data_IF_889067062896
#
_entry.id   IF_889067062896
#
_cell.length_a   1.000
_cell.length_b   1.000
_cell.length_c   1.000
_cell.angle_alpha   90.00
_cell.angle_beta   90.00
_cell.angle_gamma   90.00
#
_symmetry.space_group_name_H-M   'P 1'
#
loop_
_entity.id
_entity.type
_entity.pdbx_description
1 polymer ?
#
# COMPACT_ATOMS: atom_id res chain seq x y z
N UNK A 1 10.23 -48.51 28.67
CA UNK A 1 10.48 -46.56 29.33
C UNK A 1 10.35 -45.85 28.27
N UNK A 2 10.53 -46.13 26.70
CA UNK A 2 10.52 -45.11 26.35
C UNK A 2 9.16 -44.23 26.18
N UNK A 3 8.48 -45.27 26.12
CA UNK A 3 6.90 -44.68 25.95
C UNK A 3 6.67 -43.02 26.84
N UNK A 4 7.22 -43.62 28.13
CA UNK A 4 7.20 -42.29 28.60
C UNK A 4 7.60 -41.30 29.07
N UNK A 5 9.11 -41.13 28.14
CA UNK A 5 9.74 -40.41 27.41
C UNK A 5 8.62 -39.24 26.36
N UNK A 6 8.71 -40.18 25.45
CA UNK A 6 7.51 -39.59 24.48
C UNK A 6 6.36 -39.18 25.52
N UNK A 7 5.11 -39.94 26.18
CA UNK A 7 4.41 -39.01 27.34
C UNK A 7 4.91 -38.18 28.03
N UNK A 8 5.97 -37.71 28.32
CA UNK A 8 6.19 -36.50 29.35
C UNK A 8 6.52 -35.11 28.28
N UNK A 9 7.51 -35.43 27.10
CA UNK A 9 8.00 -34.35 26.77
C UNK A 9 6.47 -34.00 25.49
N UNK A 10 5.76 -34.83 24.98
CA UNK A 10 4.49 -34.55 24.32
C UNK A 10 3.59 -33.18 25.00
N UNK A 11 3.10 -33.39 26.13
CA UNK A 11 2.22 -32.59 26.94
C UNK A 11 3.23 -31.19 27.28
N UNK A 12 4.37 -31.08 27.48
CA UNK A 12 4.99 -29.65 27.22
C UNK A 12 5.44 -29.16 26.43
N UNK A 13 5.64 -29.95 25.41
CA UNK A 13 6.14 -29.11 24.27
C UNK A 13 4.69 -29.00 23.50
N UNK A 14 3.56 -29.60 23.61
CA UNK A 14 2.61 -29.36 23.15
C UNK A 14 1.86 -27.74 24.06
N UNK A 15 1.79 -27.67 25.19
CA UNK A 15 1.68 -26.55 26.15
C UNK A 15 2.45 -25.35 25.31
N UNK A 16 3.86 -25.67 25.14
CA UNK A 16 5.33 -24.33 24.58
C UNK A 16 4.72 -23.79 23.34
N UNK A 17 3.75 -25.12 22.59
CA UNK A 17 3.37 -24.63 21.05
C UNK A 17 2.37 -23.86 21.61
N UNK A 18 1.28 -24.25 22.21
CA UNK A 18 -0.41 -23.50 22.42
C UNK A 18 0.37 -22.14 22.83
N UNK A 19 0.96 -22.21 23.96
CA UNK A 19 1.65 -20.66 24.60
C UNK A 19 2.09 -19.89 23.11
N UNK A 20 2.96 -20.23 22.44
CA UNK A 20 3.80 -19.45 21.41
C UNK A 20 2.73 -19.08 20.03
N UNK A 21 1.86 -19.95 20.32
CA UNK A 21 0.51 -20.05 18.95
C UNK A 21 -0.37 -18.72 19.04
N UNK A 22 -0.83 -18.81 21.04
CA UNK A 22 -1.40 -17.45 21.75
C UNK A 22 -0.69 -16.46 21.48
N UNK A 23 1.04 -16.18 21.45
CA UNK A 23 1.51 -15.39 21.53
C UNK A 23 1.80 -14.85 23.05
N UNK A 24 1.62 -15.68 24.00
CA UNK A 24 1.83 -15.26 25.21
C UNK A 24 3.64 -16.24 25.86
N UNK A 25 3.90 -14.87 26.56
CA UNK A 25 5.48 -15.70 27.20
C UNK A 25 5.02 -16.61 28.01
N UNK A 26 5.42 -17.54 28.10
CA UNK A 26 5.42 -18.42 29.30
C UNK A 26 6.36 -17.90 30.01
N UNK A 27 6.47 -18.05 31.50
CA UNK A 27 7.04 -17.38 32.68
C UNK A 27 8.11 -18.87 32.44
N UNK A 28 9.64 -18.27 33.08
CA UNK A 28 10.72 -19.39 32.84
C UNK A 28 10.35 -19.75 33.97
N UNK A 29 10.57 -19.33 34.91
CA UNK A 29 10.08 -20.13 36.43
C UNK A 29 9.18 -21.13 36.02
N UNK A 30 7.68 -20.81 35.73
CA UNK A 30 6.91 -22.12 35.49
C UNK A 30 7.42 -23.25 34.36
N UNK A 31 8.51 -22.75 33.35
CA UNK A 31 8.64 -23.42 32.30
C UNK A 31 9.74 -24.26 33.28
N UNK A 32 10.45 -23.99 33.86
CA UNK A 32 11.78 -24.61 34.82
C UNK A 32 11.15 -26.30 35.46
N UNK A 33 10.01 -25.16 36.66
CA UNK A 33 9.15 -26.08 36.96
C UNK A 33 8.86 -27.71 36.37
N UNK A 34 8.43 -27.31 35.34
CA UNK A 34 7.45 -28.44 34.60
C UNK A 34 8.86 -29.04 34.05
N UNK A 35 9.87 -28.81 33.51
CA UNK A 35 11.47 -29.60 32.93
C UNK A 35 11.87 -30.49 34.38
N UNK A 36 11.85 -29.71 35.48
CA UNK A 36 12.71 -30.49 36.68
C UNK A 36 11.20 -31.49 36.99
N UNK A 37 9.74 -31.10 37.27
CA UNK A 37 8.60 -32.35 37.22
C UNK A 37 8.98 -33.50 36.36
N UNK A 38 8.75 -33.34 35.17
CA UNK A 38 9.13 -34.24 33.96
C UNK A 38 10.34 -34.99 34.07
N UNK A 39 11.68 -34.51 34.84
CA UNK A 39 12.77 -35.35 34.71
C UNK A 39 12.43 -36.05 36.17
N UNK A 40 12.13 -35.52 37.20
CA UNK A 40 11.25 -36.59 38.18
C UNK A 40 10.92 -37.60 37.86
N UNK A 41 9.68 -37.61 36.50
CA UNK A 41 8.60 -38.65 36.46
C UNK A 41 9.58 -39.59 35.71
N UNK A 42 10.53 -39.11 34.57
CA UNK A 42 11.38 -40.00 34.03
C UNK A 42 12.01 -40.61 34.88
N UNK A 43 12.89 -40.00 35.58
CA UNK A 43 13.70 -40.80 36.46
C UNK A 43 13.41 -42.09 37.42
N UNK A 44 12.18 -41.55 38.17
CA UNK A 44 10.90 -42.70 38.43
C UNK A 44 10.87 -43.79 37.10
N UNK A 45 10.48 -43.41 35.93
CA UNK A 45 10.21 -44.47 34.92
C UNK A 45 10.91 -45.33 34.75
N UNK A 46 12.53 -45.06 34.52
CA UNK A 46 13.14 -45.64 34.19
C UNK A 46 13.92 -46.57 35.08
N UNK A 47 13.69 -46.45 36.14
CA UNK A 47 14.00 -47.47 37.49
C UNK A 47 13.13 -48.33 37.59
N UNK A 48 12.48 -49.04 36.63
CA UNK A 48 11.65 -50.22 36.68
C UNK A 48 12.21 -51.14 36.58
N UNK A 49 12.05 -52.30 37.24
CA UNK A 49 13.04 -53.62 37.48
C UNK A 49 13.92 -53.69 38.57
N UNK A 50 14.24 -52.41 39.13
CA UNK A 50 15.19 -51.98 40.09
C UNK A 50 14.58 -50.94 41.72
N UNK A 51 13.53 -51.15 41.41
CA UNK A 51 12.69 -50.70 42.15
C UNK A 51 11.19 -50.60 42.18
N UNK A 52 10.35 -51.06 43.02
CA UNK A 52 8.92 -51.02 42.93
C UNK A 52 7.72 -49.39 42.79
N UNK A 53 8.44 -48.83 42.98
CA UNK A 53 7.43 -47.33 43.42
C UNK A 53 7.28 -47.06 42.81
N UNK A 54 7.78 -47.01 40.92
CA UNK A 54 6.85 -46.89 39.77
C UNK A 54 5.59 -47.70 39.16
N UNK A 55 6.29 -48.78 39.27
CA UNK A 55 5.66 -50.21 38.69
C UNK A 55 5.53 -51.63 39.86
N UNK A 56 4.79 -51.70 40.85
CA UNK A 56 5.07 -52.84 41.66
C UNK A 56 5.01 -54.17 41.12
N UNK A 57 4.44 -54.45 39.80
CA UNK A 57 4.63 -55.59 39.10
C UNK A 57 4.27 -55.20 37.59
N UNK A 58 5.17 -56.67 36.57
CA UNK A 58 5.07 -56.47 35.29
C UNK A 58 5.26 -57.96 34.88
N UNK A 59 4.30 -58.48 34.52
CA UNK A 59 3.96 -59.66 34.01
C UNK A 59 3.75 -60.19 32.41
N UNK A 60 3.83 -60.82 31.62
CA UNK A 60 3.12 -61.23 30.41
C UNK A 60 2.17 -62.12 29.63
N UNK A 61 0.89 -61.63 29.87
CA UNK A 61 -0.15 -61.82 30.15
C UNK A 61 -0.81 -62.82 27.98
N UNK A 62 -0.84 -63.99 27.87
CA UNK A 62 -1.50 -64.64 26.58
C UNK A 62 -2.83 -64.45 26.07
N UNK A 63 -3.21 -64.15 25.91
CA UNK A 63 -4.94 -63.54 25.19
C UNK A 63 -5.43 -64.03 23.63
N UNK A 64 -5.76 -65.31 23.38
CA UNK A 64 -6.15 -65.72 22.06
C UNK A 64 -4.59 -65.20 21.19
N UNK A 65 -3.24 -66.14 21.82
CA UNK A 65 -2.60 -65.86 21.33
C UNK A 65 -2.01 -64.35 21.10
N UNK A 66 -2.38 -63.09 21.49
CA UNK A 66 -1.80 -62.14 20.96
C UNK A 66 -0.78 -62.03 23.02
N UNK A 67 0.28 -61.70 23.27
CA UNK A 67 0.85 -61.07 24.33
C UNK A 67 0.34 -59.70 24.71
N UNK A 68 -0.31 -59.62 26.26
CA UNK A 68 -0.01 -58.11 26.12
C UNK A 68 0.93 -57.75 27.75
N UNK A 69 1.04 -56.79 28.08
CA UNK A 69 1.66 -56.42 28.84
C UNK A 69 1.27 -56.57 29.96
N UNK A 70 0.70 -56.91 31.13
CA UNK A 70 0.34 -56.61 32.23
C UNK A 70 1.13 -55.92 33.43
N UNK A 71 1.22 -54.51 33.77
CA UNK A 71 1.21 -53.55 34.69
C UNK A 71 0.76 -53.21 35.73
N UNK A 72 0.82 -53.74 37.20
CA UNK A 72 0.36 -53.25 38.03
C UNK A 72 1.14 -51.76 38.57
N UNK A 73 0.64 -50.68 38.72
CA UNK A 73 1.23 -49.24 39.52
C UNK A 73 1.81 -49.01 40.95
N UNK A 74 3.09 -48.73 40.17
CA UNK A 74 3.78 -48.25 41.92
C UNK A 74 2.88 -46.76 42.59
N UNK A 75 2.98 -46.19 43.56
CA UNK A 75 2.68 -45.28 44.29
C UNK A 75 3.29 -44.33 43.44
N UNK A 76 4.31 -43.95 42.83
CA UNK A 76 4.89 -42.94 42.49
C UNK A 76 4.29 -42.60 40.88
N UNK A 77 3.56 -44.10 40.14
CA UNK A 77 3.67 -43.72 39.27
C UNK A 77 1.89 -42.64 38.78
N UNK A 78 1.42 -42.43 40.35
CA UNK A 78 0.77 -41.41 40.12
C UNK A 78 1.27 -40.11 40.09
N UNK A 79 2.61 -39.98 39.80
CA UNK A 79 2.79 -38.41 39.15
C UNK A 79 2.95 -38.29 37.86
N UNK A 80 2.79 -39.46 36.98
CA UNK A 80 2.66 -38.84 35.35
C UNK A 80 1.36 -38.10 35.26
N UNK A 81 0.11 -38.73 35.34
CA UNK A 81 -1.27 -38.26 35.59
C UNK A 81 -1.45 -36.99 35.95
N UNK A 82 -0.75 -37.13 36.84
CA UNK A 82 -0.87 -35.47 37.43
C UNK A 82 0.17 -34.24 36.53
N UNK A 83 1.18 -34.80 36.27
CA UNK A 83 1.91 -33.83 35.52
C UNK A 83 1.40 -33.84 33.56
N UNK A 84 0.82 -34.53 33.26
CA UNK A 84 0.07 -34.76 31.99
C UNK A 84 -1.51 -33.12 32.08
N UNK A 85 -2.56 -33.91 33.12
CA UNK A 85 -3.44 -33.56 33.69
C UNK A 85 -2.85 -31.60 33.87
N UNK A 86 -1.97 -31.28 34.21
CA UNK A 86 -1.44 -30.07 34.83
C UNK A 86 -1.09 -29.43 33.66
N UNK A 87 -0.43 -29.94 32.89
CA UNK A 87 0.27 -29.22 31.36
C UNK A 87 -1.01 -29.23 30.72
N UNK A 88 -2.03 -30.05 30.14
CA UNK A 88 -3.64 -30.08 30.09
C UNK A 88 -4.04 -28.49 30.28
N UNK A 89 -4.40 -28.89 31.91
CA UNK A 89 -5.04 -27.19 32.39
C UNK A 89 -4.11 -26.03 32.04
N UNK A 90 -2.85 -25.91 32.11
CA UNK A 90 -1.93 -24.99 31.88
C UNK A 90 -2.83 -24.52 30.23
N UNK A 91 -2.30 -25.24 29.06
CA UNK A 91 -2.69 -25.14 28.03
C UNK A 91 -4.25 -25.19 28.14
N UNK A 92 -5.22 -25.22 28.92
CA UNK A 92 -6.73 -24.98 28.80
C UNK A 92 -7.05 -23.19 29.20
N UNK A 93 -6.23 -23.20 29.91
CA UNK A 93 -5.99 -21.89 30.76
C UNK A 93 -5.69 -20.35 29.62
N UNK A 94 -4.31 -20.54 29.06
CA UNK A 94 -4.13 -20.05 28.15
C UNK A 94 -4.95 -19.87 26.55
N UNK A 95 -5.51 -20.65 26.42
CA UNK A 95 -6.59 -20.92 25.40
C UNK A 95 -8.00 -19.85 25.72
N UNK A 96 -8.14 -19.85 26.88
CA UNK A 96 -9.40 -19.62 27.58
C UNK A 96 -8.91 -18.46 27.89
N UNK A 97 -7.81 -17.94 28.06
CA UNK A 97 -7.26 -16.35 28.51
C UNK A 97 -7.48 -15.59 27.07
N UNK A 98 -6.80 -16.24 25.21
CA UNK A 98 -6.88 -15.86 24.38
C UNK A 98 -8.19 -15.52 24.11
N UNK A 99 -9.30 -16.11 24.07
CA UNK A 99 -10.45 -15.84 23.73
C UNK A 99 -10.50 -13.90 24.27
N UNK A 100 -10.36 -13.49 24.81
CA UNK A 100 -10.45 -12.13 25.27
C UNK A 100 -9.85 -11.13 24.13
N UNK A 101 -8.43 -11.85 23.70
CA UNK A 101 -7.53 -11.31 22.83
C UNK A 101 -7.97 -11.09 21.03
N UNK A 102 -8.93 -10.98 20.76
CA UNK A 102 -9.96 -11.43 19.83
C UNK A 102 -9.22 -10.54 18.66
N UNK A 103 -8.62 -9.38 18.88
CA UNK A 103 -7.81 -8.75 17.66
C UNK A 103 -6.72 -8.84 17.05
N UNK A 104 -5.82 -9.58 18.28
CA UNK A 104 -4.45 -9.85 17.80
C UNK A 104 -4.24 -11.75 17.39
N UNK A 105 -5.73 -12.10 17.67
CA UNK A 105 -4.86 -13.53 17.17
C UNK A 105 -6.51 -14.01 16.78
N UNK A 106 -5.90 -15.38 15.52
CA UNK A 106 -7.43 -15.61 14.71
C UNK A 106 -8.20 -16.39 15.77
N UNK A 107 -9.63 -16.04 16.12
CA UNK A 107 -10.16 -16.85 16.43
C UNK A 107 -10.64 -17.90 16.16
N UNK A 108 -10.59 -18.38 14.92
CA UNK A 108 -10.66 -19.99 14.47
C UNK A 108 -9.75 -20.89 14.83
N UNK A 109 -8.13 -20.20 14.83
CA UNK A 109 -6.95 -20.99 15.49
C UNK A 109 -7.32 -21.33 17.09
N UNK A 110 -7.63 -20.50 17.85
CA UNK A 110 -8.17 -20.60 19.53
C UNK A 110 -9.25 -21.18 19.26
N UNK A 111 -10.15 -21.03 18.54
CA UNK A 111 -10.93 -22.49 18.54
C UNK A 111 -10.71 -23.80 17.97
N UNK A 112 -9.99 -23.99 16.80
CA UNK A 112 -9.53 -25.63 16.60
C UNK A 112 -8.67 -26.11 17.51
N UNK A 113 -7.84 -25.42 18.22
CA UNK A 113 -7.14 -25.27 19.63
C UNK A 113 -7.69 -25.89 20.72
N UNK A 114 -8.76 -25.19 20.98
CA UNK A 114 -9.52 -25.77 22.22
C UNK A 114 -9.80 -26.82 22.12
N UNK A 115 -10.87 -26.58 20.84
CA UNK A 115 -11.49 -27.95 20.89
C UNK A 115 -10.92 -29.74 20.59
N UNK A 116 -9.11 -29.14 19.81
CA UNK A 116 -8.25 -30.40 20.12
C UNK A 116 -7.95 -30.52 21.51
N UNK A 117 -7.97 -29.48 22.32
CA UNK A 117 -7.42 -29.76 24.00
C UNK A 117 -8.81 -30.64 24.76
N UNK A 118 -9.80 -30.07 24.18
CA UNK A 118 -10.90 -30.78 24.89
C UNK A 118 -11.36 -32.61 24.67
N UNK A 119 -10.87 -32.68 23.29
CA UNK A 119 -10.69 -33.95 22.92
C UNK A 119 -9.79 -35.03 23.20
N UNK A 120 -8.28 -34.26 23.44
CA UNK A 120 -7.24 -34.87 24.32
C UNK A 120 -7.84 -35.20 25.68
N UNK A 121 -8.56 -33.61 26.32
CA UNK A 121 -8.78 -34.33 27.94
C UNK A 121 -9.87 -35.14 28.19
N UNK A 122 -10.50 -35.16 27.38
CA UNK A 122 -12.18 -36.45 27.11
C UNK A 122 -11.63 -38.08 26.75
N UNK A 123 -10.37 -38.19 26.04
CA UNK A 123 -10.00 -39.64 25.86
C UNK A 123 -9.14 -39.82 27.04
N UNK A 124 -8.23 -39.23 27.31
CA UNK A 124 -7.52 -39.14 28.87
C UNK A 124 -8.25 -39.73 29.44
N UNK A 125 -9.31 -38.95 30.08
CA UNK A 125 -10.38 -39.66 31.30
C UNK A 125 -11.03 -41.10 30.83
N UNK A 126 -11.41 -40.90 29.62
CA UNK A 126 -11.75 -41.84 29.14
C UNK A 126 -11.32 -43.15 28.99
N UNK A 127 -10.00 -43.07 28.57
CA UNK A 127 -8.83 -44.60 28.54
C UNK A 127 -8.56 -44.81 30.26
N UNK A 128 -8.86 -44.14 31.58
CA UNK A 128 -8.79 -44.06 32.56
C UNK A 128 -9.91 -44.87 33.32
N UNK A 129 -11.11 -44.19 32.73
CA UNK A 129 -11.90 -44.76 33.32
C UNK A 129 -12.56 -46.29 33.16
N UNK A 130 -12.20 -46.91 31.56
CA UNK A 130 -12.69 -47.48 31.04
C UNK A 130 -11.74 -49.05 30.94
N UNK A 131 -10.77 -48.55 31.61
CA UNK A 131 -9.39 -49.45 31.97
C UNK A 131 -8.68 -50.09 30.37
N UNK A 132 -8.70 -49.03 29.35
CA UNK A 132 -8.56 -49.55 28.16
C UNK A 132 -7.16 -49.83 28.33
N UNK A 133 -7.12 -50.93 27.20
CA UNK A 133 -5.71 -51.95 26.89
C UNK A 133 -4.60 -51.20 25.85
N UNK A 134 -5.55 -50.57 25.37
CA UNK A 134 -5.35 -49.40 24.29
C UNK A 134 -5.00 -48.12 24.70
N UNK A 135 -3.19 -47.87 24.28
CA UNK A 135 -3.18 -46.68 24.85
C UNK A 135 -3.82 -44.86 23.42
N UNK A 136 -4.72 -45.09 23.77
CA UNK A 136 -5.52 -43.99 22.96
C UNK A 136 -4.64 -42.62 22.84
N UNK A 137 -4.10 -42.36 23.68
CA UNK A 137 -3.27 -40.64 23.54
C UNK A 137 -2.32 -40.81 22.56
N UNK A 138 -1.45 -41.73 22.51
CA UNK A 138 -0.56 -41.67 21.63
C UNK A 138 -1.22 -41.23 20.09
N UNK A 139 -2.61 -42.14 19.81
CA UNK A 139 -3.19 -41.58 18.51
C UNK A 139 -3.35 -39.85 18.65
N UNK A 140 -3.95 -39.17 19.67
CA UNK A 140 -4.52 -38.03 19.84
C UNK A 140 -3.19 -37.23 20.19
N UNK A 141 -2.08 -37.35 20.22
CA UNK A 141 -0.50 -36.91 20.16
C UNK A 141 -0.43 -36.80 19.01
N UNK A 142 -0.48 -37.66 17.75
CA UNK A 142 -0.22 -37.26 16.73
C UNK A 142 -0.67 -36.57 15.87
N UNK A 143 -2.32 -36.48 16.58
CA UNK A 143 -3.51 -35.55 15.73
C UNK A 143 -3.20 -33.77 16.28
N UNK A 144 -3.34 -34.33 17.38
CA UNK A 144 -2.47 -32.60 18.17
C UNK A 144 -1.26 -32.28 16.80
N UNK A 145 -0.37 -32.73 17.14
CA UNK A 145 0.77 -32.01 16.35
C UNK A 145 0.75 -32.10 14.63
N UNK A 146 -0.22 -33.03 14.25
CA UNK A 146 -0.62 -32.40 12.53
C UNK A 146 -1.67 -31.51 12.62
N UNK A 147 -2.24 -31.01 13.71
CA UNK A 147 -2.73 -29.74 13.86
C UNK A 147 -2.38 -28.82 13.60
N UNK A 148 -1.19 -28.74 14.68
CA UNK A 148 -0.58 -27.48 15.22
C UNK A 148 0.72 -27.48 13.61
N UNK A 149 0.69 -28.65 13.21
CA UNK A 149 1.72 -28.16 11.96
C UNK A 149 0.86 -27.52 10.94
N UNK A 150 -0.25 -27.78 10.63
CA UNK A 150 -1.02 -27.27 9.82
C UNK A 150 -1.40 -25.54 10.07
N UNK A 151 -1.32 -25.59 11.31
CA UNK A 151 -1.51 -23.70 12.31
C UNK A 151 -0.24 -23.38 12.06
N UNK A 152 0.57 -23.25 12.22
CA UNK A 152 2.20 -22.94 12.31
C UNK A 152 2.38 -21.89 10.64
N UNK A 153 1.63 -22.97 9.73
CA UNK A 153 2.11 -22.35 8.55
C UNK A 153 0.75 -21.18 8.39
N UNK A 154 -0.01 -20.95 8.81
CA UNK A 154 -1.10 -20.12 9.05
C UNK A 154 -0.69 -18.91 9.85
N UNK A 155 0.13 -18.98 10.95
CA UNK A 155 0.28 -18.31 12.08
C UNK A 155 1.72 -17.96 11.39
N UNK A 156 2.95 -18.24 10.70
CA UNK A 156 3.51 -17.76 9.91
C UNK A 156 3.75 -16.52 8.83
N UNK A 157 1.59 -16.39 8.28
CA UNK A 157 1.49 -15.35 7.61
C UNK A 157 1.15 -14.16 8.41
N UNK A 158 0.83 -14.56 9.55
CA UNK A 158 0.60 -13.40 11.02
C UNK A 158 1.58 -12.93 11.14
N UNK A 159 2.89 -13.36 11.47
CA UNK A 159 3.93 -12.63 11.56
C UNK A 159 4.92 -11.87 10.45
N UNK A 160 4.85 -12.62 9.56
CA UNK A 160 5.43 -11.79 8.39
C UNK A 160 4.60 -10.09 8.39
N UNK A 161 3.39 -10.22 8.73
CA UNK A 161 2.30 -9.05 8.57
C UNK A 161 2.67 -8.38 9.85
N UNK A 162 2.77 -8.82 10.73
CA UNK A 162 3.50 -8.18 12.46
C UNK A 162 4.42 -7.20 12.34
N UNK A 163 5.79 -8.29 11.33
CA UNK A 163 7.09 -7.87 11.44
C UNK A 163 6.89 -6.58 9.89
N UNK A 164 6.13 -6.59 9.09
CA UNK A 164 6.48 -5.67 8.02
C UNK A 164 5.31 -4.65 8.41
N UNK A 165 4.48 -4.57 9.62
CA UNK A 165 4.02 -3.33 10.32
C UNK A 165 5.15 -2.70 11.04
N UNK A 166 5.83 -3.53 12.18
CA UNK A 166 6.59 -3.40 12.59
C UNK A 166 8.05 -2.08 12.16
N UNK A 167 8.45 -2.82 10.91
CA UNK A 167 9.89 -2.72 10.80
C UNK A 167 9.19 -1.46 9.31
N UNK A 168 8.21 -0.95 9.15
CA UNK A 168 7.18 -0.07 8.92
C UNK A 168 7.13 1.15 9.47
N UNK A 169 6.76 0.68 10.82
CA UNK A 169 6.45 1.60 11.78
C UNK A 169 7.16 2.92 11.95
N UNK A 170 8.49 2.86 12.00
CA UNK A 170 9.82 3.68 12.72
C UNK A 170 10.07 4.83 11.91
N UNK A 171 9.05 4.93 10.24
CA UNK A 171 9.59 5.83 9.41
C UNK A 171 8.84 6.28 8.25
N UNK A 172 7.66 5.23 8.34
CA UNK A 172 6.63 5.55 6.83
C UNK A 172 5.53 6.35 6.99
N UNK A 173 5.50 7.47 6.76
CA UNK A 173 4.21 7.78 6.22
C UNK A 173 3.15 7.56 5.41
N UNK A 174 3.28 5.79 5.36
CA UNK A 174 2.78 5.10 4.81
C UNK A 174 1.33 4.42 5.34
N UNK A 175 0.43 4.35 5.49
CA UNK A 175 -0.38 3.05 5.76
C UNK A 175 -0.35 1.69 5.28
N UNK A 176 -0.16 0.74 5.81
CA UNK A 176 -0.17 -0.44 5.46
C UNK A 176 -1.11 -1.57 5.98
N UNK A 177 -2.00 -2.50 4.98
CA UNK A 177 -3.16 -3.29 5.22
C UNK A 177 -2.76 -4.43 4.28
N UNK A 178 -2.80 -5.71 5.30
CA UNK A 178 -2.35 -7.11 4.64
C UNK A 178 -3.53 -8.02 4.68
N UNK A 179 -3.64 -8.60 3.39
CA UNK A 179 -4.42 -9.56 3.28
C UNK A 179 -4.06 -11.09 2.66
N UNK A 180 -4.35 -11.95 3.36
CA UNK A 180 -4.45 -13.58 2.69
C UNK A 180 -5.18 -14.05 1.25
N UNK A 181 -4.66 -15.14 0.66
CA UNK A 181 -5.08 -14.93 -0.54
C UNK A 181 -6.75 -15.51 -0.63
N UNK A 182 -7.32 -15.55 0.42
CA UNK A 182 -8.98 -15.34 0.31
C UNK A 182 -9.51 -13.51 1.10
N UNK A 183 -8.42 -13.07 0.71
CA UNK A 183 -9.23 -11.42 1.10
C UNK A 183 -9.22 -11.45 2.39
N UNK A 184 -9.11 -11.85 3.27
CA UNK A 184 -9.38 -12.06 4.73
C UNK A 184 -8.42 -11.38 5.64
N UNK A 185 -8.60 -10.27 6.15
CA UNK A 185 -7.61 -9.23 6.93
C UNK A 185 -6.83 -9.72 7.74
N UNK A 186 -5.56 -9.94 8.03
CA UNK A 186 -4.48 -10.62 8.25
C UNK A 186 -3.90 -9.01 9.73
N UNK A 187 -3.88 -7.95 9.25
CA UNK A 187 -3.21 -6.74 10.05
C UNK A 187 -3.17 -5.73 9.52
N UNK A 188 -2.91 -4.23 9.99
CA UNK A 188 -2.38 -3.06 10.01
C UNK A 188 -1.49 -2.25 10.57
N UNK A 189 -0.79 -1.36 10.24
CA UNK A 189 0.19 -0.33 11.05
C UNK A 189 -1.19 0.43 11.76
N UNK A 190 -0.36 1.36 12.50
CA UNK A 190 -1.35 2.79 13.28
C UNK A 190 -1.70 3.59 12.52
N UNK A 191 -1.11 3.97 11.30
CA UNK A 191 -1.00 4.89 10.44
C UNK A 191 -2.81 4.63 9.49
N UNK A 192 -2.80 3.28 9.10
CA UNK A 192 -4.07 2.60 8.24
C UNK A 192 -5.50 3.46 9.15
N UNK A 193 -5.21 3.06 10.41
CA UNK A 193 -6.59 3.27 11.45
C UNK A 193 -6.89 5.16 11.49
N UNK A 194 -5.64 5.66 11.33
CA UNK A 194 -5.93 7.10 11.29
C UNK A 194 -6.36 7.36 9.92
N UNK A 195 -6.03 7.21 8.79
CA UNK A 195 -6.76 6.95 7.61
C UNK A 195 -8.06 6.46 7.49
N UNK A 196 -8.12 5.15 7.79
CA UNK A 196 -9.52 4.82 7.43
C UNK A 196 -9.90 4.17 9.23
N UNK A 197 -10.55 5.08 9.94
CA UNK A 197 -11.14 3.98 11.27
C UNK A 197 -11.60 3.09 11.15
N UNK A 198 -12.61 3.57 10.19
CA UNK A 198 -13.67 1.68 10.24
C UNK A 198 -12.70 0.63 10.29
N UNK A 199 -11.49 0.65 10.07
CA UNK A 199 -10.83 -0.58 10.20
C UNK A 199 -10.02 -1.16 11.13
N UNK A 200 -10.28 -0.30 12.36
CA UNK A 200 -10.36 -0.44 13.66
C UNK A 200 -11.08 -1.52 14.37
N UNK A 201 -12.26 -2.15 13.69
CA UNK A 201 -13.75 -2.83 13.84
C UNK A 201 -13.00 -4.15 13.38
N UNK A 202 -12.28 -4.11 12.33
CA UNK A 202 -11.74 -5.17 11.59
C UNK A 202 -10.88 -6.23 12.69
N UNK A 203 -11.90 -7.73 12.72
CA UNK A 203 -10.89 -8.71 13.44
C UNK A 203 -9.98 -9.67 12.17
N UNK A 204 -8.65 -10.44 12.69
CA UNK A 204 -7.96 -10.95 11.90
C UNK A 204 -8.84 -12.27 11.56
N UNK A 205 -8.30 -12.38 10.41
CA UNK A 205 -9.05 -13.47 9.48
C UNK A 205 -10.90 -12.80 9.07
N UNK A 206 -11.09 -11.75 9.25
CA UNK A 206 -12.51 -11.36 8.46
C UNK A 206 -12.64 -11.06 7.15
N UNK A 207 -13.01 -11.29 6.59
CA UNK A 207 -13.67 -10.80 5.31
C UNK A 207 -14.13 -9.41 5.12
N UNK A 208 -13.58 -8.79 4.79
CA UNK A 208 -14.39 -6.98 4.51
C UNK A 208 -15.76 -7.77 3.99
N UNK A 209 -16.46 -7.33 4.34
CA UNK A 209 -18.19 -7.38 4.07
C UNK A 209 -18.52 -6.19 3.86
N UNK A 210 -19.79 -6.28 3.53
CA UNK A 210 -20.79 -4.97 2.74
C UNK A 210 -20.98 -4.40 4.29
N UNK A 211 -21.02 -4.85 5.11
CA UNK A 211 -21.39 -4.19 6.47
C UNK A 211 -20.43 -3.31 6.53
N UNK A 212 -19.23 -3.11 6.05
CA UNK A 212 -18.36 -1.56 5.75
C UNK A 212 -17.83 -1.33 4.36
N UNK A 213 -19.09 -0.48 4.28
CA UNK A 213 -19.78 -0.14 2.41
C UNK A 213 -18.37 0.85 1.66
N UNK A 214 -17.57 1.17 2.79
CA UNK A 214 -16.64 1.91 1.72
C UNK A 214 -15.60 1.33 2.09
N UNK A 215 -14.95 0.74 2.65
CA UNK A 215 -14.06 -0.95 2.64
C UNK A 215 -14.27 -1.46 1.45
N UNK A 216 -15.42 -2.15 1.61
CA UNK A 216 -15.90 -3.38 0.19
C UNK A 216 -15.79 -2.52 -1.10
N UNK A 217 -16.20 -1.33 -1.41
CA UNK A 217 -16.05 -0.73 -2.66
C UNK A 217 -14.72 -0.03 -3.32
N UNK A 218 -13.75 0.28 -1.92
CA UNK A 218 -12.85 0.86 -2.49
C UNK A 218 -11.89 0.17 -2.30
N UNK A 219 -11.26 -0.81 -1.19
CA UNK A 219 -10.55 -2.32 -1.30
C UNK A 219 -11.23 -3.22 -1.94
N UNK A 220 -12.14 -4.33 -0.78
CA UNK A 220 -12.75 -5.34 -1.56
C UNK A 220 -12.63 -5.80 -3.10
N UNK A 221 -13.50 -4.75 -3.88
CA UNK A 221 -13.27 -5.32 -5.20
C UNK A 221 -12.64 -4.93 -6.06
N UNK A 222 -11.14 -4.34 -5.37
CA UNK A 222 -9.94 -3.84 -6.29
C UNK A 222 -9.08 -5.29 -6.13
N UNK A 223 -9.02 -5.68 -4.94
CA UNK A 223 -8.70 -6.78 -4.08
C UNK A 223 -8.44 -7.77 -5.30
N UNK A 224 -10.00 -8.67 -5.06
CA UNK A 224 -10.68 -9.37 -6.60
C UNK A 224 -9.88 -9.23 -8.25
N UNK A 225 -9.68 -8.10 -8.38
CA UNK A 225 -9.33 -7.90 -9.85
C UNK A 225 -7.72 -7.09 -9.81
N UNK A 226 -6.66 -7.94 -8.52
CA UNK A 226 -5.55 -7.34 -8.33
C UNK A 226 -4.77 -8.02 -8.98
N UNK A 227 -4.41 -7.88 -9.96
CA UNK A 227 -2.85 -8.67 -11.10
C UNK A 227 -1.78 -9.57 -9.95
N UNK A 228 -1.79 -10.99 -10.29
CA UNK A 228 -1.14 -11.66 -10.12
C UNK A 228 0.39 -11.28 -9.61
N UNK A 229 0.96 -10.28 -10.30
CA UNK A 229 2.26 -10.36 -10.53
C UNK A 229 2.52 -8.51 -10.80
N UNK A 230 1.79 -7.64 -10.61
CA UNK A 230 2.33 -6.49 -10.71
C UNK A 230 1.28 -5.25 -9.53
N UNK A 231 2.05 -4.37 -9.40
CA UNK A 231 1.08 -3.27 -8.65
C UNK A 231 0.24 -2.34 -9.23
N UNK A 232 -1.02 -2.64 -8.40
CA UNK A 232 -1.95 -2.03 -8.92
C UNK A 232 -2.00 -0.35 -8.40
N UNK A 233 -2.34 0.63 -9.05
CA UNK A 233 -2.21 2.53 -8.11
C UNK A 233 -3.55 3.04 -8.70
N UNK A 234 -4.05 3.13 -7.53
CA UNK A 234 -5.52 4.18 -7.80
C UNK A 234 -5.50 4.82 -6.05
N UNK A 235 -6.34 5.62 -6.22
CA UNK A 235 -6.55 6.65 -5.24
C UNK A 235 -8.22 6.29 -4.73
N UNK A 236 -8.04 6.43 -3.48
CA UNK A 236 -9.54 6.64 -2.51
C UNK A 236 -9.54 7.66 -1.89
N UNK A 237 -10.57 8.68 -1.87
CA UNK A 237 -11.46 9.99 -1.46
C UNK A 237 -12.26 9.54 -0.07
N UNK A 238 -11.64 10.42 1.02
CA UNK A 238 -11.97 10.23 1.95
C UNK A 238 -12.87 11.51 2.39
N UNK A 239 -13.45 11.76 3.74
CA UNK A 239 -14.20 13.05 3.54
C UNK A 239 -13.35 14.13 4.15
N UNK A 240 -11.95 13.93 4.38
CA UNK A 240 -11.02 14.89 4.69
C UNK A 240 -9.65 14.43 3.68
N UNK A 241 -9.41 13.55 3.21
CA UNK A 241 -8.18 13.15 2.71
C UNK A 241 -7.85 12.17 1.12
N UNK A 242 -7.33 12.93 0.39
CA UNK A 242 -6.50 12.24 -0.95
C UNK A 242 -5.94 10.80 -0.50
N UNK A 243 -6.33 9.73 -0.06
CA UNK A 243 -5.34 8.55 -0.87
C UNK A 243 -4.47 8.13 -1.80
N UNK A 244 -3.26 7.86 -1.65
CA UNK A 244 -2.93 7.16 -3.09
C UNK A 244 -3.11 5.45 -2.32
N UNK A 245 -3.67 4.88 -3.35
CA UNK A 245 -3.67 3.11 -2.72
C UNK A 245 -2.88 2.29 -3.73
N UNK A 246 -1.81 1.55 -3.38
CA UNK A 246 -0.72 0.36 -4.20
C UNK A 246 -1.57 -0.88 -3.78
N UNK A 247 -1.97 -1.71 -4.62
CA UNK A 247 -2.07 -3.00 -4.32
C UNK A 247 -0.45 -3.71 -4.69
N UNK A 248 -0.18 -4.44 -3.86
CA UNK A 248 1.45 -5.70 -4.05
C UNK A 248 0.48 -6.76 -3.71
N UNK A 249 1.50 -7.88 -4.24
CA UNK A 249 1.17 -9.65 -3.83
C UNK A 249 2.42 -9.20 -2.98
N UNK A 250 1.90 -10.60 -2.42
CA UNK A 250 3.31 -10.53 -1.01
C UNK A 250 3.65 -12.33 -1.42
N UNK A 251 4.79 -12.44 -1.03
CA UNK A 251 5.58 -13.52 -1.63
C UNK A 251 6.05 -13.74 -0.18
N UNK A 252 6.13 -15.61 -0.81
CA UNK A 252 7.06 -16.22 0.76
C UNK A 252 8.36 -17.08 0.30
N UNK A 253 9.74 -16.71 0.66
CA UNK A 253 11.09 -17.25 0.25
C UNK A 253 11.09 -16.30 -1.02
N UNK A 254 11.99 -17.11 -1.52
CA UNK A 254 12.64 -16.19 -2.91
C UNK A 254 11.45 -15.71 -4.60
N UNK A 255 10.55 -15.14 -3.82
CA UNK A 255 9.16 -14.87 -4.55
C UNK A 255 8.84 -15.83 -5.05
N UNK A 256 8.76 -17.29 -4.66
CA UNK A 256 8.10 -18.05 -5.59
C UNK A 256 6.83 -18.71 -5.52
N UNK A 257 6.33 -18.30 -4.18
CA UNK A 257 4.72 -18.48 -3.36
C UNK A 257 3.93 -17.57 -3.49
N UNK A 258 2.88 -16.82 -3.69
CA UNK A 258 1.83 -15.75 -3.54
C UNK A 258 1.18 -16.45 -2.19
N UNK A 259 1.68 -15.28 -0.81
CA UNK A 259 1.06 -15.92 0.40
C UNK A 259 -0.27 -14.61 0.73
N UNK A 260 0.04 -13.27 0.31
CA UNK A 260 -1.24 -12.70 0.28
C UNK A 260 -1.37 -11.19 -0.70
N UNK A 261 -1.61 -10.44 -0.31
CA UNK A 261 -1.86 -9.04 -1.15
C UNK A 261 -1.45 -7.91 0.22
N UNK A 262 -1.06 -6.86 -0.04
CA UNK A 262 -0.84 -5.91 0.83
C UNK A 262 -1.07 -4.56 -0.09
N UNK A 263 -2.11 -4.03 0.91
CA UNK A 263 -2.57 -2.45 0.88
C UNK A 263 -1.26 -1.33 1.07
N UNK A 264 -0.60 -0.58 0.23
CA UNK A 264 0.04 0.64 0.68
C UNK A 264 -0.84 1.83 0.54
N UNK A 265 -1.06 2.64 1.52
CA UNK A 265 -1.62 3.90 1.98
C UNK A 265 -0.89 4.95 1.72
N UNK A 266 -0.95 6.18 1.18
CA UNK A 266 -0.92 7.18 1.14
C UNK A 266 -1.55 8.49 0.83
N UNK A 267 -1.14 9.21 2.21
CA UNK A 267 -2.00 10.68 2.19
C UNK A 267 -1.59 11.83 1.57
N UNK A 268 -1.75 11.98 0.08
CA UNK A 268 -1.19 12.84 -1.02
C UNK A 268 -1.71 14.13 -1.23
N UNK A 269 -2.82 14.27 -0.05
CA UNK A 269 -4.28 15.74 -0.31
C UNK A 269 -3.21 17.10 -0.10
N UNK A 270 -2.09 17.24 0.45
CA UNK A 270 -1.40 18.46 0.35
C UNK A 270 -0.65 18.31 -1.08
N UNK A 271 0.09 17.35 -1.62
CA UNK A 271 0.66 17.19 -2.66
C UNK A 271 -0.26 17.78 -3.78
N UNK A 272 -1.52 16.93 -3.72
CA UNK A 272 -2.39 17.28 -5.14
C UNK A 272 -3.07 18.44 -5.10
N UNK A 273 -3.46 19.11 -3.75
CA UNK A 273 -3.87 20.63 -3.68
C UNK A 273 -2.79 21.43 -4.18
N UNK A 274 -1.36 21.27 -3.95
CA UNK A 274 -0.49 21.79 -4.73
C UNK A 274 -0.33 22.05 -6.04
N UNK A 275 -0.63 20.76 -6.41
CA UNK A 275 -0.90 20.27 -8.22
C UNK A 275 -1.67 21.51 -8.90
N UNK A 276 -3.07 21.36 -8.08
CA UNK A 276 -4.40 22.04 -8.36
C UNK A 276 -3.56 23.26 -8.43
N UNK A 277 -3.25 23.99 -7.54
CA UNK A 277 -3.02 25.02 -7.51
C UNK A 277 -1.88 26.03 -8.46
N UNK A 278 -1.29 24.98 -8.53
CA UNK A 278 0.19 24.90 -9.67
C UNK A 278 -0.81 25.30 -11.12
N UNK A 279 -1.39 24.19 -11.47
CA UNK A 279 -2.28 24.54 -12.72
C UNK A 279 -2.97 25.34 -12.94
N UNK A 280 -3.81 26.06 -12.05
CA UNK A 280 -4.45 27.01 -12.04
C UNK A 280 -3.86 28.40 -11.87
N UNK A 281 -2.87 28.65 -11.28
CA UNK A 281 -1.56 29.58 -11.42
C UNK A 281 -0.69 30.00 -12.33
N UNK A 282 -0.82 28.30 -13.73
CA UNK A 282 0.14 28.77 -14.76
C UNK A 282 -1.59 29.04 -15.78
N UNK A 283 -2.55 28.87 -16.00
CA UNK A 283 -3.44 29.03 -16.34
C UNK A 283 -3.68 30.64 -16.18
N UNK A 284 -3.66 31.31 -15.29
CA UNK A 284 -3.69 32.27 -15.27
C UNK A 284 -2.45 33.60 -15.32
N UNK A 285 -1.26 32.91 -15.45
CA UNK A 285 0.14 33.49 -15.96
C UNK A 285 -0.03 33.44 -17.47
N UNK A 286 -0.54 32.39 -18.13
CA UNK A 286 -1.18 32.28 -19.82
C UNK A 286 -1.61 33.36 -20.22
N UNK A 287 -3.07 33.48 -19.29
CA UNK A 287 -3.96 34.78 -19.73
C UNK A 287 -3.30 35.91 -19.88
N UNK A 288 -2.63 36.11 -18.85
CA UNK A 288 -2.12 37.39 -18.38
C UNK A 288 -0.54 37.97 -19.56
N UNK A 289 0.11 36.80 -19.99
CA UNK A 289 0.91 36.61 -20.72
C UNK A 289 0.54 37.04 -21.88
N UNK A 290 -0.61 36.58 -22.78
CA UNK A 290 -1.37 37.00 -23.89
C UNK A 290 -1.87 38.11 -23.95
N UNK A 291 -2.58 38.86 -23.12
CA UNK A 291 -2.82 40.53 -22.83
C UNK A 291 -1.76 40.94 -22.61
N UNK A 292 -0.93 40.83 -22.04
CA UNK A 292 0.36 41.44 -22.14
C UNK A 292 0.73 42.01 -23.52
N UNK A 293 0.78 40.40 -24.11
CA UNK A 293 1.75 40.39 -25.51
C UNK A 293 1.24 41.22 -26.64
N UNK A 294 -0.49 40.99 -26.26
CA UNK A 294 -1.26 41.77 -27.73
C UNK A 294 -1.38 43.27 -27.01
N UNK A 295 -0.98 44.04 -25.72
CA UNK A 295 -0.96 45.18 -26.00
C UNK A 295 0.45 46.03 -25.50
N UNK A 296 1.11 45.27 -25.41
CA UNK A 296 2.30 45.55 -26.49
C UNK A 296 2.68 45.84 -27.57
N UNK A 297 1.97 44.44 -28.37
CA UNK A 297 1.69 44.98 -30.07
C UNK A 297 0.85 45.92 -30.56
N UNK A 298 -0.47 46.23 -30.03
CA UNK A 298 -1.20 47.14 -29.83
C UNK A 298 -0.26 48.49 -29.63
N UNK A 299 0.33 48.81 -28.34
CA UNK A 299 1.12 49.94 -28.31
C UNK A 299 2.84 50.17 -29.41
N UNK A 300 3.40 49.27 -29.90
CA UNK A 300 4.03 49.12 -30.61
C UNK A 300 3.63 49.71 -32.22
N UNK A 301 2.45 49.25 -32.68
CA UNK A 301 1.50 49.85 -33.86
C UNK A 301 0.94 51.23 -33.68
N UNK A 302 0.71 51.71 -32.60
CA UNK A 302 -0.03 53.06 -32.16
C UNK A 302 1.40 53.72 -32.09
N UNK A 303 2.68 53.56 -32.00
CA UNK A 303 3.78 54.11 -32.04
C UNK A 303 4.69 54.29 -33.18
N UNK A 304 4.27 53.09 -34.15
CA UNK A 304 4.88 53.64 -35.54
C UNK A 304 4.10 54.30 -36.14
N UNK A 305 2.35 54.37 -36.01
CA UNK A 305 1.21 55.15 -36.52
C UNK A 305 1.70 56.44 -36.32
N UNK A 306 1.90 56.88 -35.11
CA UNK A 306 2.37 58.55 -34.53
C UNK A 306 3.71 58.94 -35.00
N UNK A 307 4.54 57.80 -35.16
CA UNK A 307 5.95 58.25 -35.35
C UNK A 307 5.89 59.10 -37.42
N UNK A 308 4.93 57.84 -37.81
CA UNK A 308 4.98 58.25 -39.23
C UNK A 308 3.90 59.19 -39.78
N UNK A 309 2.96 59.58 -38.67
CA UNK A 309 1.97 60.95 -39.02
C UNK A 309 3.05 62.36 -38.67
N UNK A 310 3.47 62.37 -37.71
CA UNK A 310 4.82 63.38 -37.36
C UNK A 310 5.50 63.70 -38.70
N UNK A 311 6.19 62.51 -39.42
CA UNK A 311 7.16 62.92 -41.20
C UNK A 311 6.20 63.17 -41.63
N UNK A 312 4.84 62.56 -42.06
CA UNK A 312 4.27 63.13 -42.84
C UNK A 312 3.61 64.71 -42.32
N UNK A 313 3.78 65.35 -41.53
CA UNK A 313 3.35 66.20 -40.80
C UNK A 313 4.28 67.38 -41.25
N UNK A 314 5.62 66.98 -41.48
CA UNK A 314 6.95 67.96 -42.48
C UNK A 314 6.90 68.53 -43.13
N UNK A 315 6.55 67.37 -44.08
CA UNK A 315 5.98 67.15 -45.76
C UNK A 315 4.50 67.74 -45.97
N UNK A 316 4.80 68.94 -47.22
CA UNK A 316 3.24 69.68 -47.06
C UNK A 316 2.49 69.30 -47.82
N UNK A 317 2.40 67.96 -47.84
CA UNK A 317 1.86 66.66 -48.21
C UNK A 317 0.63 66.90 -47.95
N UNK A 318 -0.94 66.60 -48.22
CA UNK A 318 -2.17 66.12 -47.52
C UNK A 318 -2.15 65.36 -46.61
N UNK A 319 -2.08 66.13 -45.25
CA UNK A 319 -2.70 65.19 -43.87
C UNK A 319 -3.20 63.81 -44.59
N UNK A 320 -2.81 62.59 -43.45
CA UNK A 320 -3.35 61.53 -43.56
C UNK A 320 -3.29 60.12 -44.66
N UNK A 321 -2.25 60.71 -45.68
CA UNK A 321 -1.73 59.58 -46.54
C UNK A 321 -1.02 58.27 -46.26
N UNK A 322 -0.40 58.38 -45.08
CA UNK A 322 0.37 57.57 -44.27
C UNK A 322 -0.96 56.19 -43.75
N UNK A 323 -2.15 56.84 -43.28
CA UNK A 323 -3.30 55.68 -42.90
C UNK A 323 -4.11 55.61 -43.55
N UNK A 324 -4.15 56.40 -44.95
CA UNK A 324 -4.81 55.66 -45.96
C UNK A 324 -4.04 54.18 -46.81
N UNK A 325 -2.93 54.98 -46.94
CA UNK A 325 -2.10 53.65 -47.58
C UNK A 325 -1.94 52.85 -46.98
N UNK A 326 -1.85 52.50 -45.01
CA UNK A 326 -1.90 51.31 -44.41
C UNK A 326 -3.20 50.86 -44.68
N UNK A 327 -4.33 51.65 -44.47
CA UNK A 327 -5.44 50.78 -44.88
C UNK A 327 -5.48 50.22 -45.83
N UNK A 328 -5.28 50.66 -46.76
CA UNK A 328 -5.43 50.39 -48.57
C UNK A 328 -4.44 48.86 -48.56
N UNK A 329 -3.16 48.96 -47.89
CA UNK A 329 -2.51 47.26 -47.90
C UNK A 329 -2.90 46.55 -46.87
N UNK A 330 -4.04 47.06 -45.69
CA UNK A 330 -4.66 45.99 -44.87
C UNK A 330 -5.20 45.18 -45.71
N UNK A 331 -6.07 45.87 -46.55
CA UNK A 331 -6.78 45.37 -47.28
C UNK A 331 -6.57 44.37 -48.42
N UNK A 332 -5.82 45.12 -49.04
CA UNK A 332 -5.06 44.26 -49.98
C UNK A 332 -4.33 43.08 -49.01
N UNK A 333 -3.19 43.00 -48.40
CA UNK A 333 -3.12 41.71 -47.88
C UNK A 333 -4.38 41.11 -47.47
N UNK A 334 -4.98 41.46 -47.14
CA UNK A 334 -6.21 40.61 -45.94
C UNK A 334 -6.63 39.80 -47.98
N UNK A 335 -6.77 40.21 -48.70
CA UNK A 335 -7.76 39.48 -49.84
C UNK A 335 -6.69 38.79 -50.57
N UNK A 336 -4.96 39.03 -50.41
CA UNK A 336 -4.31 38.16 -50.99
C UNK A 336 -4.18 36.59 -49.85
N UNK A 337 -4.33 36.81 -48.59
CA UNK A 337 -4.49 36.05 -47.67
C UNK A 337 -5.71 34.65 -47.99
N UNK A 338 -6.73 35.54 -48.26
CA UNK A 338 -7.94 34.85 -48.97
C UNK A 338 -7.94 33.88 -50.03
N UNK A 339 -7.43 34.48 -51.32
CA UNK A 339 -6.92 33.91 -52.30
C UNK A 339 -5.60 32.50 -52.26
N UNK A 340 -5.14 32.78 -50.52
CA UNK A 340 -4.62 31.74 -50.95
C UNK A 340 -2.89 31.44 -51.27
N UNK A 341 -2.52 30.00 -51.58
CA UNK A 341 -0.88 29.47 -52.43
C UNK A 341 -1.39 29.88 -53.83
N UNK A 342 -2.15 30.55 -54.36
CA UNK A 342 -1.91 30.72 -56.08
C UNK A 342 -1.31 32.15 -55.82
N UNK A 343 -0.80 33.48 -54.95
CA UNK A 343 0.07 33.89 -55.11
C UNK A 343 1.51 33.62 -54.30
N UNK A 344 1.33 32.66 -53.79
CA UNK A 344 2.91 32.35 -53.15
C UNK A 344 3.21 32.96 -51.91
N UNK A 345 2.64 34.03 -51.17
CA UNK A 345 2.85 34.73 -49.73
C UNK A 345 2.77 33.66 -48.22
N UNK A 346 3.63 33.89 -48.16
CA UNK A 346 2.91 33.31 -46.26
C UNK A 346 2.44 33.78 -45.43
N UNK A 347 1.39 33.46 -45.06
CA UNK A 347 0.90 34.46 -43.95
C UNK A 347 1.62 35.66 -43.09
N UNK A 348 2.62 35.03 -42.53
CA UNK A 348 3.73 36.01 -41.90
C UNK A 348 4.25 37.03 -42.69
N UNK A 349 4.19 37.02 -44.06
CA UNK A 349 5.03 37.75 -45.34
C UNK A 349 3.98 38.79 -44.96
N UNK A 350 2.51 38.28 -45.58
CA UNK A 350 2.06 39.42 -45.64
C UNK A 350 1.16 40.07 -44.14
N UNK A 351 1.60 39.57 -43.10
CA UNK A 351 1.58 40.48 -41.66
C UNK A 351 2.46 41.23 -41.64
N UNK A 352 3.43 41.33 -41.90
CA UNK A 352 5.11 41.91 -41.55
C UNK A 352 4.60 43.04 -43.15
N UNK A 353 4.44 43.09 -43.98
CA UNK A 353 3.77 44.03 -45.34
C UNK A 353 2.86 45.01 -44.18
N UNK A 354 1.30 44.09 -44.01
CA UNK A 354 0.83 45.40 -43.12
C UNK A 354 1.25 46.00 -42.35
N UNK A 355 2.17 45.74 -41.23
CA UNK A 355 3.14 46.28 -40.28
C UNK A 355 3.91 47.13 -40.71
N UNK A 356 4.84 47.04 -42.15
CA UNK A 356 5.57 47.85 -42.28
C UNK A 356 5.26 49.32 -43.04
N UNK A 357 3.82 48.88 -43.64
CA UNK A 357 2.95 50.24 -44.46
C UNK A 357 3.43 51.17 -43.84
N UNK A 358 3.01 51.59 -42.33
CA UNK A 358 3.22 52.96 -41.96
C UNK A 358 4.55 53.73 -42.14
N UNK A 359 5.82 53.02 -42.22
CA UNK A 359 7.20 53.20 -42.77
C UNK A 359 7.45 53.62 -43.36
N UNK A 360 6.92 53.10 -44.86
CA UNK A 360 7.37 53.96 -46.12
C UNK A 360 8.04 54.68 -46.64
N UNK A 361 7.46 55.53 -45.89
CA UNK A 361 8.26 57.32 -45.95
C UNK A 361 9.25 57.44 -44.85
N UNK A 362 9.61 56.74 -43.93
CA UNK A 362 10.26 56.99 -42.42
C UNK A 362 11.42 57.78 -43.10
N UNK A 363 11.98 56.85 -44.26
CA UNK A 363 14.10 57.64 -45.00
C UNK A 363 13.27 59.36 -44.86
N UNK A 364 12.46 60.00 -45.17
CA UNK A 364 12.24 61.24 -45.60
C UNK A 364 12.59 62.36 -44.17
N UNK A 365 12.86 61.68 -42.64
CA UNK A 365 13.18 62.00 -41.63
C UNK A 365 14.79 62.48 -41.54
N UNK A 366 15.30 61.73 -42.30
CA UNK A 366 16.97 62.30 -42.88
C UNK A 366 17.04 63.67 -44.05
N UNK A 367 15.82 63.85 -44.77
CA UNK A 367 15.85 64.76 -45.65
C UNK A 367 15.87 66.30 -44.72
N UNK A 368 17.00 67.27 -45.71
CA UNK A 368 16.91 68.30 -45.40
C UNK A 368 15.20 69.23 -45.49
N UNK A 369 14.71 69.89 -44.53
CA UNK A 369 13.50 70.73 -44.97
C UNK A 369 13.55 71.41 -46.26
N UNK A 370 14.75 71.98 -46.37
CA UNK A 370 15.23 72.87 -47.53
C UNK A 370 14.44 72.30 -48.71
N UNK A 371 14.74 70.77 -48.67
CA UNK A 371 14.23 70.02 -49.66
C UNK A 371 13.15 69.33 -49.88
N UNK A 372 12.99 69.17 -48.77
CA UNK A 372 11.62 68.21 -48.81
C UNK A 372 10.91 69.37 -48.84
N UNK A 373 10.27 70.80 -48.42
CA UNK A 373 9.13 71.77 -48.68
C UNK A 373 9.50 72.62 -49.78
N UNK A 374 10.45 72.22 -50.68
CA UNK A 374 11.05 73.03 -52.04
C UNK A 374 10.05 73.12 -52.86
N UNK A 375 8.81 74.52 -53.17
CA UNK A 375 7.82 74.59 -53.83
C UNK A 375 8.60 74.56 -55.05
N UNK A 376 7.94 73.52 -55.86
CA UNK A 376 8.68 72.95 -57.06
C UNK A 376 9.19 72.03 -57.77
N UNK A 377 10.48 71.99 -58.82
CA UNK A 377 10.64 70.84 -59.23
C UNK A 377 12.31 70.71 -58.55
N UNK A 378 12.70 69.89 -58.05
CA UNK A 378 14.07 69.23 -57.61
C UNK A 378 14.93 69.33 -58.68
N UNK A 379 15.95 69.97 -58.12
CA UNK A 379 17.71 70.38 -59.29
C UNK A 379 18.33 68.69 -59.39
N UNK A 380 18.57 68.39 -60.04
CA UNK A 380 19.31 66.93 -60.23
C UNK A 380 20.32 66.38 -58.82
N UNK A 381 20.66 67.58 -58.45
CA UNK A 381 21.27 67.27 -56.67
C UNK A 381 20.72 67.32 -56.11
N UNK A 382 19.80 67.97 -55.75
CA UNK A 382 18.45 67.94 -54.78
C UNK A 382 17.71 66.53 -54.78
N UNK A 383 17.56 66.01 -56.13
CA UNK A 383 16.70 64.77 -56.27
C UNK A 383 17.78 63.74 -55.64
N UNK A 384 19.46 63.28 -56.34
CA UNK A 384 19.67 63.03 -55.73
C UNK A 384 20.18 62.59 -54.31
N UNK A 385 19.93 63.46 -53.44
CA UNK A 385 19.91 63.93 -52.11
C UNK A 385 18.80 63.29 -51.62
N UNK A 386 17.69 63.23 -51.92
CA UNK A 386 16.29 62.96 -51.85
C UNK A 386 15.90 61.79 -52.11
N UNK A 387 17.08 60.71 -52.61
CA UNK A 387 17.49 59.17 -52.53
C UNK A 387 18.27 58.50 -51.76
N UNK A 388 19.05 59.19 -51.13
CA UNK A 388 20.12 59.13 -49.76
C UNK A 388 19.47 58.55 -48.52
#
# INVERSE_FOLDING_TARGET
NLVYLGGVLVPILLFVSIANLCRRQVNHVLLLFLVLFASVVIYYAFQVGLRTDFYSRISLMQIDGVSFLEKEYGPMHSLYPVYVLLCMALGMWILAASFSQRKKISYKVVLSLFLAQIVSVGVYAGERMLHSRVEWMTFVYLLDEILILSLIRRIGMYEVSDNIAKALEEHSTYGYLVFDNQHRYLGCNEKVIEYLPEIADLRMDDPISKETPFLYENIARRLDKAPNNNAQNYYILTKDKELSCTIKPLFHGAGKRKIGLMVELQDETQRREYIRLLHDYNEELEKAVEEKTAHISSMQDKMLLGMADMIESRDSSTGGHVKRTSEVIRIFTKELERAGAAYGFSKEFLTYVTKAAPMHDLGKMAVDDRILRKPGKFTPNEFEEMKD
#
